data_IF_888844635720
#
_entry.id   IF_888844635720
#
_cell.length_a   1.000
_cell.length_b   1.000
_cell.length_c   1.000
_cell.angle_alpha   90.00
_cell.angle_beta   90.00
_cell.angle_gamma   90.00
#
_symmetry.space_group_name_H-M   'P 1'
#
loop_
_entity.id
_entity.type
_entity.pdbx_description
1 polymer ?
#
# COMPACT_ATOMS: atom_id res chain seq x y z
N UNK A 1 -33.76 18.44 -16.83
CA UNK A 1 -33.28 18.72 -15.48
C UNK A 1 -32.95 17.18 -14.50
N UNK A 2 -34.36 16.28 -14.83
CA UNK A 2 -34.23 14.92 -14.44
C UNK A 2 -33.41 13.65 -14.96
N UNK A 3 -32.67 14.16 -16.10
CA UNK A 3 -32.60 12.90 -16.94
C UNK A 3 -31.18 12.71 -16.44
N UNK A 4 -30.22 13.93 -15.68
CA UNK A 4 -28.57 13.65 -14.85
C UNK A 4 -28.27 12.74 -14.15
N UNK A 5 -29.78 13.02 -12.71
CA UNK A 5 -29.74 12.62 -11.51
C UNK A 5 -29.68 11.38 -11.54
N UNK A 6 -30.87 10.51 -12.40
CA UNK A 6 -31.00 8.88 -12.79
C UNK A 6 -29.82 8.36 -13.48
N UNK A 7 -28.87 9.08 -14.37
CA UNK A 7 -27.69 8.56 -15.10
C UNK A 7 -26.83 8.47 -13.62
N UNK A 8 -26.26 9.66 -12.92
CA UNK A 8 -25.30 9.20 -11.76
C UNK A 8 -26.05 8.29 -10.71
N UNK A 9 -27.48 8.05 -10.79
CA UNK A 9 -27.28 7.13 -9.39
C UNK A 9 -27.29 5.67 -10.13
N UNK A 10 -27.67 5.39 -11.10
CA UNK A 10 -27.10 4.39 -12.18
C UNK A 10 -25.58 3.95 -12.06
N UNK A 11 -25.26 5.19 -12.47
CA UNK A 11 -23.61 4.76 -12.62
C UNK A 11 -22.92 4.99 -11.59
N UNK A 12 -23.60 5.39 -10.09
CA UNK A 12 -23.26 5.51 -8.55
C UNK A 12 -23.37 3.74 -8.45
N UNK A 13 -24.75 3.21 -8.49
CA UNK A 13 -24.79 1.70 -8.59
C UNK A 13 -24.68 0.82 -9.35
N UNK A 14 -23.96 1.18 -10.57
CA UNK A 14 -23.00 -0.10 -11.23
C UNK A 14 -21.50 0.14 -10.98
N UNK A 15 -20.97 1.50 -10.51
CA UNK A 15 -19.65 1.41 -10.03
C UNK A 15 -19.42 0.43 -8.26
N UNK A 16 -20.70 1.02 -7.66
CA UNK A 16 -20.56 -0.07 -6.19
C UNK A 16 -20.70 -1.35 -6.12
N UNK A 17 -21.61 -1.79 -7.64
CA UNK A 17 -22.10 -3.39 -7.74
C UNK A 17 -20.41 -3.66 -8.19
N UNK A 18 -19.88 -2.84 -8.82
CA UNK A 18 -18.64 -3.47 -9.67
C UNK A 18 -17.24 -3.76 -8.37
N UNK A 19 -17.08 -2.65 -7.47
CA UNK A 19 -16.84 -2.75 -6.61
C UNK A 19 -16.93 -3.18 -5.41
N UNK A 20 -18.29 -3.97 -5.07
CA UNK A 20 -18.65 -4.73 -4.37
C UNK A 20 -19.31 -6.29 -5.36
N UNK A 21 -18.69 -6.49 -6.32
CA UNK A 21 -18.85 -7.98 -6.69
C UNK A 21 -17.68 -9.00 -6.89
N UNK A 22 -17.67 -9.11 -5.66
CA UNK A 22 -16.57 -10.32 -5.40
C UNK A 22 -15.61 -11.10 -6.62
N UNK A 23 -16.68 -11.39 -7.62
CA UNK A 23 -16.42 -11.92 -9.22
C UNK A 23 -15.10 -12.16 -9.87
N UNK A 24 -14.56 -10.26 -9.77
CA UNK A 24 -13.50 -9.86 -10.54
C UNK A 24 -12.96 -9.06 -9.17
N UNK A 25 -11.75 -9.63 -9.05
CA UNK A 25 -10.54 -8.70 -8.40
C UNK A 25 -9.89 -7.80 -9.20
N UNK A 26 -11.10 -6.68 -9.63
CA UNK A 26 -10.24 -5.59 -9.92
C UNK A 26 -9.71 -4.73 -8.80
N UNK A 27 -7.84 -5.05 -9.30
CA UNK A 27 -7.33 -4.00 -8.30
C UNK A 27 -7.98 -2.48 -8.07
N UNK A 28 -7.65 -1.90 -6.93
CA UNK A 28 -8.05 -0.41 -6.76
C UNK A 28 -7.30 0.81 -7.76
N UNK A 29 -6.55 0.79 -8.26
CA UNK A 29 -5.84 1.02 -9.63
C UNK A 29 -7.07 1.05 -10.68
N UNK A 30 -7.24 -0.04 -11.28
CA UNK A 30 -7.99 -0.09 -12.55
C UNK A 30 -9.77 0.65 -11.85
N UNK A 31 -9.78 0.21 -10.90
CA UNK A 31 -11.28 0.93 -10.07
C UNK A 31 -11.02 2.63 -10.58
N UNK A 32 -9.90 2.89 -9.77
CA UNK A 32 -9.52 4.65 -10.32
C UNK A 32 -9.49 4.84 -11.86
N UNK A 33 -8.64 4.26 -12.93
CA UNK A 33 -8.72 3.94 -14.44
C UNK A 33 -10.00 4.31 -14.92
N UNK A 34 -10.99 3.59 -14.53
CA UNK A 34 -12.36 3.73 -15.53
C UNK A 34 -13.01 4.61 -14.67
N UNK A 35 -12.32 5.31 -13.30
CA UNK A 35 -13.38 6.53 -12.94
C UNK A 35 -12.63 7.71 -13.67
N UNK A 36 -11.56 7.56 -13.97
CA UNK A 36 -11.35 8.87 -14.58
C UNK A 36 -11.33 8.75 -16.36
N UNK A 37 -11.83 7.64 -16.71
CA UNK A 37 -12.11 7.49 -18.79
C UNK A 37 -13.92 8.05 -18.63
N UNK A 38 -14.39 7.88 -16.93
CA UNK A 38 -15.97 7.64 -17.41
C UNK A 38 -15.65 9.24 -17.09
N UNK A 39 -14.97 10.17 -16.18
CA UNK A 39 -14.92 11.21 -15.89
C UNK A 39 -14.87 12.26 -16.96
N UNK A 40 -13.78 11.72 -17.90
CA UNK A 40 -13.34 12.47 -19.39
C UNK A 40 -14.20 12.39 -19.72
N UNK A 41 -15.17 11.03 -19.70
CA UNK A 41 -16.92 10.87 -20.81
C UNK A 41 -17.51 11.90 -20.55
N UNK A 42 -17.49 12.53 -19.53
CA UNK A 42 -18.54 13.29 -19.16
C UNK A 42 -18.36 14.93 -19.52
N UNK A 43 -17.09 15.22 -20.01
CA UNK A 43 -16.48 16.51 -20.56
C UNK A 43 -15.65 16.76 -21.83
N UNK A 44 -16.71 16.33 -22.97
CA UNK A 44 -15.90 16.87 -24.17
C UNK A 44 -15.36 17.41 -24.76
N UNK A 45 -14.91 18.65 -23.96
CA UNK A 45 -14.28 19.36 -24.19
C UNK A 45 -12.84 19.67 -23.44
N UNK A 46 -12.37 18.09 -22.54
CA UNK A 46 -11.38 18.08 -22.19
C UNK A 46 -10.00 17.95 -23.12
N UNK A 47 -9.06 18.50 -22.78
CA UNK A 47 -7.66 17.92 -23.99
C UNK A 47 -7.76 16.26 -23.70
N UNK A 48 -7.11 15.61 -25.03
CA UNK A 48 -6.40 14.06 -24.67
C UNK A 48 -5.13 13.97 -23.50
N UNK A 49 -4.58 14.88 -23.99
CA UNK A 49 -3.39 14.70 -23.00
C UNK A 49 -3.58 15.81 -21.82
N UNK A 50 -3.74 15.23 -20.58
CA UNK A 50 -3.70 15.51 -19.15
C UNK A 50 -2.61 17.03 -19.15
N UNK A 51 -1.06 17.18 -19.62
CA UNK A 51 -0.52 17.82 -19.64
C UNK A 51 -0.78 18.98 -20.37
N UNK A 52 -1.65 19.20 -21.02
CA UNK A 52 -2.60 20.25 -21.32
C UNK A 52 -4.17 20.96 -20.93
N UNK A 53 -4.21 20.35 -19.32
CA UNK A 53 -5.46 20.69 -18.75
C UNK A 53 -4.68 22.01 -18.07
N UNK A 54 -5.58 22.91 -18.60
CA UNK A 54 -5.80 24.43 -17.69
C UNK A 54 -6.79 24.39 -16.09
N UNK A 55 -6.35 24.82 -15.30
CA UNK A 55 -7.30 25.28 -14.35
C UNK A 55 -8.68 24.86 -14.25
N UNK A 56 -9.32 24.93 -15.00
CA UNK A 56 -10.81 25.19 -15.23
C UNK A 56 -11.19 23.58 -15.61
N UNK A 57 -10.42 23.16 -16.91
CA UNK A 57 -10.26 21.78 -17.32
C UNK A 57 -10.07 20.42 -15.64
N UNK A 58 -9.43 21.12 -14.98
CA UNK A 58 -9.28 20.79 -13.57
C UNK A 58 -10.84 20.65 -12.83
N UNK A 59 -11.13 22.01 -12.79
CA UNK A 59 -12.58 22.30 -12.05
C UNK A 59 -13.30 21.22 -12.65
N UNK A 60 -13.68 21.07 -13.82
CA UNK A 60 -14.37 20.49 -14.68
C UNK A 60 -14.58 19.07 -13.91
N UNK A 61 -13.38 18.54 -14.65
CA UNK A 61 -13.35 16.84 -14.18
C UNK A 61 -13.35 16.84 -12.49
N UNK A 62 -13.05 17.62 -11.99
CA UNK A 62 -13.03 17.42 -10.14
C UNK A 62 -15.10 17.72 -9.74
N UNK A 63 -15.23 18.68 -10.47
CA UNK A 63 -16.92 18.81 -10.36
C UNK A 63 -17.30 17.33 -10.55
N UNK A 64 -16.84 16.55 -11.71
CA UNK A 64 -17.93 15.32 -11.98
C UNK A 64 -17.52 14.22 -11.22
N UNK A 65 -16.17 14.15 -10.64
CA UNK A 65 -15.90 12.77 -9.95
C UNK A 65 -15.89 13.24 -8.52
N UNK A 66 -16.16 14.44 -7.82
CA UNK A 66 -16.29 14.90 -6.50
C UNK A 66 -17.06 13.59 -5.68
N UNK A 67 -18.00 12.75 -6.42
CA UNK A 67 -18.93 11.91 -5.32
C UNK A 67 -17.96 10.44 -5.74
N UNK A 68 -17.30 10.15 -6.72
CA UNK A 68 -16.56 9.31 -6.67
C UNK A 68 -15.23 8.90 -5.89
N UNK A 69 -14.56 9.65 -6.11
CA UNK A 69 -13.27 10.20 -5.14
C UNK A 69 -13.30 9.31 -3.91
N UNK A 70 -14.28 9.92 -2.95
CA UNK A 70 -14.40 9.43 -1.98
C UNK A 70 -14.55 7.55 -1.86
N UNK A 71 -15.19 7.09 -2.78
CA UNK A 71 -15.61 5.58 -2.82
C UNK A 71 -14.03 5.24 -2.97
N UNK A 72 -13.12 5.57 -3.34
CA UNK A 72 -11.62 4.46 -3.78
C UNK A 72 -11.03 4.50 -2.69
N UNK A 73 -10.28 3.25 -2.44
CA UNK A 73 -9.56 3.19 -1.37
C UNK A 73 -8.29 3.14 -1.68
N UNK A 74 -7.79 5.19 -1.81
CA UNK A 74 -6.36 4.91 -2.58
C UNK A 74 -4.72 4.58 -1.63
N UNK A 75 -5.14 4.16 -0.24
CA UNK A 75 -4.52 3.75 0.28
C UNK A 75 -3.81 2.37 0.10
N UNK A 76 -4.72 1.25 -0.79
CA UNK A 76 -4.22 0.40 -1.16
C UNK A 76 -3.47 0.58 -2.48
N UNK A 77 -3.42 1.26 -3.43
CA UNK A 77 -2.84 1.41 -4.19
C UNK A 77 -0.80 1.36 -3.90
N UNK A 78 -0.52 0.29 -4.51
CA UNK A 78 1.03 0.74 -4.37
C UNK A 78 1.55 1.87 -4.88
N UNK A 79 2.82 2.63 -3.92
CA UNK A 79 3.52 3.31 -4.40
C UNK A 79 4.00 3.98 -6.02
N UNK A 80 4.20 2.72 -6.69
CA UNK A 80 4.01 3.17 -8.28
C UNK A 80 2.88 3.46 -8.84
N UNK A 81 1.43 2.45 -8.60
CA UNK A 81 0.51 2.77 -9.23
C UNK A 81 -0.10 4.33 -8.71
N UNK A 82 -0.05 4.67 -7.54
CA UNK A 82 -0.10 6.49 -7.39
C UNK A 82 0.45 7.09 -8.01
N UNK A 83 2.03 6.88 -8.27
CA UNK A 83 2.85 8.00 -9.02
C UNK A 83 2.24 7.68 -9.87
N UNK A 84 2.10 6.90 -10.95
CA UNK A 84 1.61 6.81 -12.30
C UNK A 84 0.70 7.24 -12.62
N UNK A 85 -0.54 6.69 -11.44
CA UNK A 85 -1.57 7.05 -11.76
C UNK A 85 -2.12 8.08 -11.55
N UNK A 86 -2.17 8.05 -10.12
CA UNK A 86 -2.96 9.37 -9.50
C UNK A 86 -1.99 10.50 -9.18
N UNK A 87 -1.13 10.66 -9.16
CA UNK A 87 -0.13 12.17 -9.32
C UNK A 87 -0.82 12.93 -10.50
N UNK A 88 -1.09 12.54 -11.62
CA UNK A 88 -1.37 13.25 -12.72
C UNK A 88 -2.27 14.50 -12.07
N UNK A 89 -3.17 13.90 -11.71
CA UNK A 89 -4.67 14.09 -11.72
C UNK A 89 -4.76 14.59 -10.00
N UNK A 90 -3.71 15.41 -9.37
CA UNK A 90 -3.65 15.73 -7.73
C UNK A 90 -4.57 16.69 -7.87
N UNK A 91 -4.74 17.48 -8.70
CA UNK A 91 -5.63 18.94 -8.96
C UNK A 91 -7.12 18.64 -8.40
N UNK A 92 -7.56 17.55 -9.23
CA UNK A 92 -9.11 16.65 -8.69
C UNK A 92 -9.38 16.78 -7.07
N UNK A 93 -8.29 16.37 -6.39
CA UNK A 93 -8.29 15.88 -5.29
C UNK A 93 -8.72 16.90 -4.17
N UNK A 94 -9.65 16.50 -2.88
CA UNK A 94 -9.48 17.40 -1.87
C UNK A 94 -8.17 17.39 -1.19
N UNK A 95 -8.11 18.42 -0.44
CA UNK A 95 -6.33 18.97 -0.04
C UNK A 95 -6.39 17.50 0.88
N UNK A 96 -6.84 17.51 1.73
CA UNK A 96 -7.32 16.37 2.91
C UNK A 96 -7.10 15.08 2.37
N UNK A 97 -7.83 14.49 1.08
CA UNK A 97 -7.90 13.33 1.09
C UNK A 97 -6.64 13.02 0.33
N UNK A 98 -5.85 14.13 -0.34
CA UNK A 98 -4.31 13.66 -1.32
C UNK A 98 -3.71 14.30 0.29
N UNK A 99 -3.42 14.72 0.93
CA UNK A 99 -2.07 14.63 2.25
C UNK A 99 -2.27 13.52 2.81
N UNK A 100 -3.68 12.83 3.30
CA UNK A 100 -3.51 11.31 3.67
C UNK A 100 -3.16 10.43 2.89
N UNK A 101 -3.27 10.31 1.37
CA UNK A 101 -3.37 9.24 0.60
C UNK A 101 -1.66 9.30 0.84
N UNK A 102 -0.87 10.66 0.51
CA UNK A 102 0.71 10.76 0.29
C UNK A 102 1.28 10.48 1.62
N UNK A 103 0.52 10.90 2.96
CA UNK A 103 1.13 10.29 4.30
C UNK A 103 0.90 8.54 4.06
N UNK A 104 0.35 8.33 3.75
CA UNK A 104 0.46 6.63 4.22
C UNK A 104 1.21 5.69 2.84
N UNK A 105 1.23 6.43 1.70
CA UNK A 105 2.41 5.85 0.89
C UNK A 105 3.51 6.21 1.47
N UNK A 106 3.95 7.32 1.79
CA UNK A 106 5.28 7.47 2.37
C UNK A 106 5.47 6.77 3.27
N UNK A 107 4.62 6.51 4.58
CA UNK A 107 4.40 5.46 5.51
C UNK A 107 4.66 4.14 5.07
N UNK A 108 4.39 3.82 4.04
CA UNK A 108 4.38 2.40 2.95
C UNK A 108 5.82 1.82 2.63
N UNK A 109 6.47 1.27 3.93
CA UNK A 109 7.60 0.57 4.30
C UNK A 109 7.55 -0.54 3.08
N UNK A 110 8.57 -1.26 1.90
CA UNK A 110 8.28 -2.18 1.08
C UNK A 110 9.19 -3.13 1.91
N UNK A 111 8.34 -4.09 2.73
CA UNK A 111 9.05 -5.32 3.32
C UNK A 111 9.84 -6.35 2.28
N UNK A 112 11.21 -5.69 2.44
CA UNK A 112 12.02 -7.38 1.68
C UNK A 112 12.49 -8.24 3.07
N UNK A 113 11.77 -9.45 2.41
CA UNK A 113 12.54 -10.13 3.46
C UNK A 113 14.11 -10.76 2.61
N UNK A 114 15.24 -10.84 4.09
CA UNK A 114 16.42 -10.75 3.51
C UNK A 114 16.94 -11.99 4.13
N UNK A 115 16.03 -12.42 4.78
CA UNK A 115 16.40 -13.90 5.42
C UNK A 115 15.08 -14.76 6.11
N UNK A 116 15.73 -15.74 6.15
CA UNK A 116 14.62 -16.87 6.33
C UNK A 116 15.16 -17.90 7.07
N UNK A 117 15.04 -18.58 8.09
CA UNK A 117 15.70 -19.67 8.72
C UNK A 117 15.15 -21.16 8.18
N UNK A 118 14.50 -21.14 7.82
CA UNK A 118 14.01 -22.71 7.05
C UNK A 118 14.33 -22.47 5.50
N UNK A 119 14.88 -21.48 5.03
CA UNK A 119 15.23 -21.15 3.82
C UNK A 119 17.32 -21.44 3.72
N UNK A 120 17.14 -19.97 4.38
CA UNK A 120 18.52 -19.89 4.51
C UNK A 120 19.46 -20.97 5.68
N UNK A 121 18.60 -21.80 6.43
CA UNK A 121 19.85 -22.38 7.57
C UNK A 121 19.14 -22.04 8.29
N UNK A 122 19.38 -22.63 9.64
CA UNK A 122 19.01 -22.20 11.36
C UNK A 122 20.84 -22.22 11.56
N UNK A 123 21.82 -21.26 10.92
CA UNK A 123 23.09 -21.42 11.51
C UNK A 123 23.06 -20.07 11.84
N UNK A 124 23.44 -19.40 12.93
CA UNK A 124 23.46 -17.63 13.56
C UNK A 124 24.49 -17.15 12.35
N UNK A 125 25.92 -17.49 11.54
CA UNK A 125 26.78 -17.26 10.91
C UNK A 125 26.24 -16.82 9.73
N UNK A 126 25.00 -17.43 9.27
CA UNK A 126 24.34 -17.48 8.23
C UNK A 126 23.60 -15.78 7.80
N UNK A 127 23.19 -15.87 9.30
CA UNK A 127 22.36 -14.57 10.03
C UNK A 127 23.43 -13.42 9.66
N UNK A 128 24.25 -13.70 10.36
CA UNK A 128 24.89 -12.03 10.45
C UNK A 128 26.04 -11.81 9.03
N UNK A 129 25.90 -12.71 8.26
CA UNK A 129 26.53 -12.70 6.95
C UNK A 129 25.58 -11.63 6.03
N UNK A 130 24.09 -11.64 6.61
CA UNK A 130 22.94 -11.66 5.53
C UNK A 130 22.62 -10.27 6.15
N UNK A 131 22.64 -10.13 7.58
CA UNK A 131 21.39 -8.94 8.11
C UNK A 131 22.31 -7.66 9.36
N UNK A 132 23.84 -8.24 9.36
CA UNK A 132 24.58 -7.18 10.01
C UNK A 132 24.85 -6.24 8.97
N UNK A 133 24.68 -5.03 9.74
CA UNK A 133 24.96 -3.55 9.06
C UNK A 133 23.50 -3.56 7.96
N UNK A 134 22.43 -4.21 8.21
CA UNK A 134 21.32 -3.90 7.45
C UNK A 134 20.28 -2.76 8.56
N UNK A 135 20.22 -1.47 8.42
CA UNK A 135 19.15 -0.75 9.18
C UNK A 135 18.14 -1.09 8.67
N UNK A 136 17.16 -0.54 9.64
CA UNK A 136 15.59 -0.83 9.56
C UNK A 136 14.98 -2.28 9.02
N UNK A 137 15.27 -3.14 9.99
CA UNK A 137 15.19 -4.37 10.13
C UNK A 137 14.03 -4.99 11.11
N UNK A 138 13.10 -5.93 10.67
CA UNK A 138 11.84 -5.92 11.94
C UNK A 138 12.58 -7.42 11.98
N UNK A 139 12.38 -8.12 12.63
CA UNK A 139 12.83 -9.81 13.20
C UNK A 139 11.56 -10.27 13.42
N UNK A 140 10.58 -11.28 12.94
CA UNK A 140 9.38 -12.12 13.34
C UNK A 140 10.59 -13.26 13.63
N UNK A 141 10.12 -13.76 14.57
CA UNK A 141 10.26 -15.10 15.20
C UNK A 141 8.71 -16.01 15.44
N UNK A 142 8.48 -17.17 15.69
CA UNK A 142 7.49 -18.11 15.47
C UNK A 142 8.41 -18.99 16.71
N UNK A 143 7.36 -19.57 17.78
CA UNK A 143 8.23 -20.30 18.46
C UNK A 143 7.98 -21.58 18.29
N UNK A 144 8.68 -22.56 18.51
CA UNK A 144 8.26 -23.87 18.21
C UNK A 144 7.29 -24.54 19.18
N UNK A 145 6.10 -25.24 18.90
CA UNK A 145 4.98 -25.97 19.35
C UNK A 145 4.13 -25.18 20.06
N UNK A 146 4.15 -23.58 19.90
CA UNK A 146 3.36 -22.89 20.11
C UNK A 146 2.47 -21.53 19.13
N UNK A 147 1.56 -20.83 19.14
CA UNK A 147 1.45 -19.91 18.22
C UNK A 147 1.88 -18.63 18.56
N UNK A 148 2.05 -18.45 19.33
CA UNK A 148 3.26 -17.44 19.86
C UNK A 148 4.35 -16.44 18.31
N UNK A 149 4.18 -15.65 18.38
CA UNK A 149 5.09 -14.54 17.26
C UNK A 149 5.53 -13.36 18.08
N UNK A 150 6.96 -13.24 18.08
CA UNK A 150 7.86 -12.82 18.98
C UNK A 150 8.39 -11.47 17.91
N UNK A 151 8.38 -10.27 18.36
CA UNK A 151 8.77 -9.29 17.23
C UNK A 151 9.75 -8.10 17.55
N UNK A 152 10.51 -7.78 17.54
CA UNK A 152 11.20 -6.15 17.85
C UNK A 152 11.50 -5.33 16.30
N UNK A 153 11.85 -4.45 17.04
CA UNK A 153 12.15 -3.34 15.81
C UNK A 153 13.76 -2.78 16.20
N UNK A 154 14.92 -3.23 15.28
CA UNK A 154 15.99 -3.00 15.31
C UNK A 154 16.70 -2.06 14.62
N UNK A 155 17.43 -0.92 14.82
CA UNK A 155 17.96 0.36 14.35
C UNK A 155 19.31 -0.77 14.00
N UNK A 156 19.47 -1.30 14.72
CA UNK A 156 21.18 -2.31 13.84
C UNK A 156 20.35 -4.01 14.98
N UNK A 157 20.67 -4.93 13.49
CA UNK A 157 20.50 -5.85 13.93
C UNK A 157 21.11 -6.49 15.32
N UNK A 158 19.73 -6.89 16.32
CA UNK A 158 20.16 -7.79 17.92
C UNK A 158 19.95 -9.36 17.03
N UNK A 159 20.70 -9.89 17.77
CA UNK A 159 20.26 -11.06 18.18
C UNK A 159 20.60 -12.16 19.12
N UNK A 160 19.46 -12.53 19.38
CA UNK A 160 19.13 -13.80 20.85
C UNK A 160 17.84 -14.46 20.52
N UNK A 161 17.47 -15.48 20.18
CA UNK A 161 16.70 -16.43 20.87
C UNK A 161 17.20 -17.84 21.25
N UNK A 162 16.90 -18.68 22.54
CA UNK A 162 17.39 -19.71 22.51
C UNK A 162 16.22 -20.26 23.56
N UNK A 163 15.14 -19.51 24.41
CA UNK A 163 14.17 -19.89 24.47
C UNK A 163 13.29 -18.54 24.64
N UNK A 164 11.61 -18.88 25.32
CA UNK A 164 10.69 -17.39 25.31
C UNK A 164 11.31 -16.60 26.62
N UNK A 165 12.14 -16.87 27.53
CA UNK A 165 13.19 -15.76 28.44
C UNK A 165 14.26 -15.30 27.70
N UNK A 166 14.91 -15.73 26.54
CA UNK A 166 16.14 -15.42 26.16
C UNK A 166 15.86 -14.88 24.71
N UNK A 167 14.73 -14.19 24.24
CA UNK A 167 14.48 -13.94 22.85
C UNK A 167 14.65 -12.67 22.31
N UNK A 168 14.76 -12.16 23.92
CA UNK A 168 15.93 -10.65 24.14
C UNK A 168 16.98 -10.30 24.98
N UNK A 169 17.83 -10.43 24.89
CA UNK A 169 19.34 -10.11 25.33
C UNK A 169 20.29 -9.88 24.62
N UNK A 170 20.76 -8.78 24.83
CA UNK A 170 21.42 -7.63 24.31
C UNK A 170 22.72 -7.87 24.17
N UNK A 171 23.46 -8.99 25.05
CA UNK A 171 24.61 -9.14 25.28
C UNK A 171 25.57 -10.07 24.68
N UNK A 172 25.80 -10.49 23.65
CA UNK A 172 26.74 -11.55 23.02
C UNK A 172 26.62 -11.51 21.49
N UNK A 173 28.18 -11.10 21.36
CA UNK A 173 28.57 -11.49 19.80
C UNK A 173 28.03 -13.27 19.02
N UNK A 174 27.03 -13.37 19.85
CA UNK A 174 27.02 -14.47 18.72
C UNK A 174 25.42 -14.28 18.53
N UNK A 175 24.92 -14.51 17.23
CA UNK A 175 23.82 -14.71 16.15
C UNK A 175 22.59 -15.27 16.79
N UNK A 176 21.16 -14.79 16.17
CA UNK A 176 20.09 -15.92 16.64
C UNK A 176 20.71 -17.19 17.28
N UNK A 177 20.03 -17.60 18.25
CA UNK A 177 20.39 -19.71 18.16
C UNK A 177 18.96 -19.63 17.65
N UNK A 178 19.42 -20.93 17.28
CA UNK A 178 18.46 -21.85 16.69
C UNK A 178 18.36 -22.94 18.02
N UNK A 179 16.94 -23.17 18.22
CA UNK A 179 17.17 -24.20 19.48
C UNK A 179 17.72 -25.67 18.71
N UNK A 180 18.32 -26.31 19.14
CA UNK A 180 18.96 -27.22 19.69
C UNK A 180 17.72 -28.87 19.10
N UNK A 181 17.31 -29.53 18.44
CA UNK A 181 16.84 -30.61 17.53
C UNK A 181 17.26 -31.79 18.95
#
# INVERSE_FOLDING_TARGET
MEQNFDSIYRTKKLLVSLIQNKGTQASEVQVWEHTIKWGISQNPKLPSNIENYSKDDFNALKNTLQQCIPLIRFYNLTSKEFSEKVLPYKKVFPKELYKKCTNEIKNSHEFKLIFRASCDGFNPKNFHNVCDNQSRTVTIIKVKDSNEILGGNSNYILSHVINEREAMKNDSFNGPSFGID
#
